data_IF_922805494728
#
_entry.id   IF_922805494728
#
_cell.length_a   1.000
_cell.length_b   1.000
_cell.length_c   1.000
_cell.angle_alpha   90.00
_cell.angle_beta   90.00
_cell.angle_gamma   90.00
#
_symmetry.space_group_name_H-M   'P 1'
#
loop_
_entity.id
_entity.type
_entity.pdbx_description
1 polymer ?
#
# COMPACT_ATOMS: atom_id res chain seq x y z
N UNK A 1 -18.03 -8.95 0.37
CA UNK A 1 -19.24 -8.36 0.36
C UNK A 1 -18.71 -7.46 -0.86
N UNK A 2 -19.88 -6.91 -1.13
CA UNK A 2 -19.63 -5.68 -2.60
C UNK A 2 -19.67 -4.39 -1.86
N UNK A 3 -19.93 -4.38 -0.65
CA UNK A 3 -19.30 -2.70 0.06
C UNK A 3 -17.73 -2.47 0.19
N UNK A 4 -17.30 -3.73 0.80
CA UNK A 4 -15.27 -3.64 0.58
C UNK A 4 -15.05 -3.60 -0.39
N UNK A 5 -15.70 -4.40 -1.77
CA UNK A 5 -15.18 -4.09 -3.10
C UNK A 5 -15.18 -2.60 -3.66
N UNK A 6 -16.35 -2.17 -3.20
CA UNK A 6 -16.39 -1.01 -3.76
C UNK A 6 -15.53 0.05 -2.55
N UNK A 7 -15.35 0.02 -1.13
CA UNK A 7 -14.17 0.97 -0.95
C UNK A 7 -12.50 0.59 -1.43
N UNK A 8 -12.66 -0.47 -1.96
CA UNK A 8 -11.33 -1.07 -2.63
C UNK A 8 -11.06 -0.25 -3.61
N UNK A 9 -12.24 -0.78 -4.75
CA UNK A 9 -12.07 0.46 -6.14
C UNK A 9 -12.01 1.81 -5.71
N UNK A 10 -12.86 2.53 -4.88
CA UNK A 10 -12.47 4.10 -4.71
C UNK A 10 -10.75 3.99 -4.37
N UNK A 11 -10.70 3.43 -3.30
CA UNK A 11 -9.20 3.77 -3.10
C UNK A 11 -8.34 3.48 -4.37
N UNK A 12 -8.02 2.39 -5.02
CA UNK A 12 -7.65 1.95 -6.36
C UNK A 12 -7.93 3.37 -7.35
N UNK A 13 -9.02 3.75 -7.48
CA UNK A 13 -9.63 4.93 -8.38
C UNK A 13 -8.18 5.90 -7.92
N UNK A 14 -8.84 6.59 -6.34
CA UNK A 14 -8.02 7.35 -6.06
C UNK A 14 -6.10 7.64 -6.43
N UNK A 15 -5.72 6.20 -6.02
CA UNK A 15 -4.44 6.00 -6.37
C UNK A 15 -4.47 6.31 -8.04
N UNK A 16 -4.87 5.83 -8.34
CA UNK A 16 -4.74 5.78 -10.39
C UNK A 16 -4.56 7.33 -10.89
N UNK A 17 -6.02 8.29 -10.38
CA UNK A 17 -5.78 9.33 -10.52
C UNK A 17 -4.39 10.47 -10.09
N UNK A 18 -3.65 10.02 -9.34
CA UNK A 18 -2.80 10.48 -8.69
C UNK A 18 -1.45 10.00 -9.76
N UNK A 19 -1.51 9.05 -10.76
CA UNK A 19 0.05 8.66 -11.55
C UNK A 19 0.03 9.63 -12.84
N UNK A 20 -0.95 10.34 -13.26
CA UNK A 20 -0.88 11.13 -14.57
C UNK A 20 0.46 12.59 -14.19
N UNK A 21 -0.20 13.29 -12.93
CA UNK A 21 0.65 14.14 -12.27
C UNK A 21 1.98 14.08 -11.56
N UNK A 22 2.01 12.83 -11.21
CA UNK A 22 3.37 11.87 -10.56
C UNK A 22 4.24 12.18 -11.49
N UNK A 23 3.56 11.12 -12.85
CA UNK A 23 4.24 10.91 -13.83
C UNK A 23 4.86 12.55 -15.16
N UNK A 24 4.01 13.06 -15.09
CA UNK A 24 4.39 14.49 -15.59
C UNK A 24 5.67 15.18 -14.66
N UNK A 25 5.30 15.27 -13.14
CA UNK A 25 6.34 15.64 -12.34
C UNK A 25 7.89 14.90 -12.49
N UNK A 26 8.19 13.94 -12.22
CA UNK A 26 8.84 13.40 -12.98
C UNK A 26 9.58 13.36 -14.12
N UNK A 27 8.63 13.39 -15.33
CA UNK A 27 9.52 13.75 -16.87
C UNK A 27 9.66 15.23 -17.43
N UNK A 28 8.76 15.99 -16.98
CA UNK A 28 9.04 17.55 -17.03
C UNK A 28 9.53 18.02 -15.98
N UNK A 29 9.69 17.58 -14.69
CA UNK A 29 9.99 18.70 -13.08
C UNK A 29 8.59 18.80 -12.23
N UNK A 30 8.80 18.79 -11.69
CA UNK A 30 7.71 19.43 -10.05
C UNK A 30 7.24 20.52 -10.63
N UNK A 31 6.77 21.05 -11.20
CA UNK A 31 6.30 22.70 -11.58
C UNK A 31 4.91 22.82 -10.39
N UNK A 32 4.18 22.17 -9.77
CA UNK A 32 3.24 22.66 -9.22
C UNK A 32 3.10 22.88 -8.06
N UNK A 33 4.39 23.45 -7.48
CA UNK A 33 4.72 24.29 -6.18
C UNK A 33 4.79 22.81 -5.10
N UNK A 34 5.20 23.15 -3.75
CA UNK A 34 5.55 22.83 -2.46
C UNK A 34 4.22 21.85 -1.75
N UNK A 35 3.03 22.99 -2.08
CA UNK A 35 1.92 22.27 -1.33
C UNK A 35 0.98 20.93 -2.12
N UNK A 36 1.09 21.04 -3.72
CA UNK A 36 0.88 20.06 -4.22
C UNK A 36 1.64 19.01 -4.21
N UNK A 37 2.94 18.90 -4.08
CA UNK A 37 3.98 17.78 -3.59
C UNK A 37 3.67 16.92 -2.29
N UNK A 38 3.38 17.91 -1.55
CA UNK A 38 2.65 17.57 -0.23
C UNK A 38 1.85 16.20 0.10
N UNK A 39 0.62 17.29 -1.11
CA UNK A 39 -0.74 17.01 -1.34
C UNK A 39 -0.54 15.45 -1.88
N UNK A 40 0.09 15.22 -3.11
CA UNK A 40 0.17 14.43 -4.12
C UNK A 40 0.75 13.16 -3.14
N UNK A 41 1.85 13.26 -2.32
CA UNK A 41 2.44 12.04 -1.51
C UNK A 41 1.71 12.20 -0.36
N UNK A 42 0.30 12.63 0.12
CA UNK A 42 -0.68 12.45 1.04
C UNK A 42 -1.41 11.68 0.82
N UNK A 43 -1.93 11.49 -0.18
CA UNK A 43 -3.34 11.27 -0.77
C UNK A 43 -2.49 9.33 -1.50
N UNK A 44 -1.44 9.44 -1.78
CA UNK A 44 -0.87 8.50 -1.80
C UNK A 44 -1.03 7.39 -1.30
N UNK A 45 -0.29 7.79 -0.40
CA UNK A 45 0.07 7.06 1.25
C UNK A 45 -1.35 6.73 1.51
N UNK A 46 -2.79 7.99 1.58
CA UNK A 46 -3.91 7.51 2.62
C UNK A 46 -4.59 6.77 1.87
N UNK A 47 -4.61 6.74 0.37
CA UNK A 47 -4.83 5.53 -0.55
C UNK A 47 -4.68 4.19 0.09
N UNK A 48 -3.66 4.44 -0.09
CA UNK A 48 -2.36 2.68 -0.05
C UNK A 48 -2.47 2.21 1.58
N UNK A 49 -2.83 3.01 2.97
CA UNK A 49 -2.77 2.64 3.99
C UNK A 49 -4.48 2.33 4.40
N UNK A 50 -5.61 2.73 3.39
CA UNK A 50 -7.12 2.65 3.34
C UNK A 50 -6.89 1.65 2.59
N UNK A 51 -6.58 0.99 1.71
CA UNK A 51 -6.51 -0.42 0.89
C UNK A 51 -5.98 -1.18 1.81
N UNK A 52 -4.69 -1.51 2.43
CA UNK A 52 -3.95 -2.16 3.40
C UNK A 52 -4.94 -2.74 4.65
N UNK A 53 -5.29 -1.76 5.40
CA UNK A 53 -5.87 -1.70 6.26
C UNK A 53 -7.22 -2.67 5.78
N UNK A 54 -8.24 -2.12 5.07
CA UNK A 54 -9.40 -2.50 4.37
C UNK A 54 -8.90 -4.18 3.93
N UNK A 55 -7.91 -4.63 3.52
CA UNK A 55 -7.71 -5.63 3.00
C UNK A 55 -7.30 -6.74 4.43
N UNK A 56 -6.37 -6.08 4.97
CA UNK A 56 -5.61 -6.77 6.40
C UNK A 56 -7.56 -7.09 7.22
N UNK A 57 -8.04 -6.37 7.94
CA UNK A 57 -9.28 -6.45 7.79
C UNK A 57 -10.49 -7.77 7.73
N UNK A 58 -10.22 -7.35 6.29
CA UNK A 58 -10.95 -8.61 5.80
C UNK A 58 -10.09 -10.05 5.94
N UNK A 59 -9.61 -10.34 6.38
CA UNK A 59 -8.64 -11.35 6.31
C UNK A 59 -8.74 -12.04 7.95
N UNK A 60 -9.61 -11.53 8.76
CA UNK A 60 -9.70 -12.04 10.08
C UNK A 60 -11.05 -11.85 10.23
N UNK A 61 -11.18 -13.55 10.43
CA UNK A 61 -13.05 -14.33 10.51
C UNK A 61 -12.79 -14.42 11.77
N UNK A 62 -12.22 -14.90 12.60
CA UNK A 62 -12.18 -15.09 13.87
C UNK A 62 -13.20 -14.27 14.94
N UNK A 63 -13.83 -15.26 15.86
CA UNK A 63 -14.35 -14.88 16.73
C UNK A 63 -14.30 -13.40 17.70
N UNK A 64 -13.27 -12.84 17.78
CA UNK A 64 -12.71 -11.91 18.55
C UNK A 64 -12.81 -10.82 17.62
N UNK A 65 -13.24 -10.96 16.36
CA UNK A 65 -13.63 -10.17 14.87
C UNK A 65 -14.85 -10.45 14.62
N UNK A 66 -16.10 -10.59 15.61
CA UNK A 66 -17.33 -10.38 15.07
C UNK A 66 -17.22 -8.68 14.18
N UNK A 67 -16.51 -8.62 13.86
CA UNK A 67 -16.05 -6.85 13.30
C UNK A 67 -16.40 -7.14 11.80
N UNK A 68 -18.27 -6.51 11.50
CA UNK A 68 -18.37 -7.01 10.27
C UNK A 68 -18.20 -5.58 9.49
N UNK A 69 -16.85 -5.74 8.75
CA UNK A 69 -15.95 -5.18 7.62
C UNK A 69 -17.53 -4.07 6.61
N UNK A 70 -18.14 -5.21 6.67
CA UNK A 70 -19.37 -4.33 6.06
C UNK A 70 -20.08 -3.07 6.86
N UNK A 71 -19.97 -3.09 8.24
CA UNK A 71 -20.36 -2.10 8.81
C UNK A 71 -19.67 -0.48 8.07
N UNK A 72 -20.71 0.25 7.65
CA UNK A 72 -20.43 1.93 6.76
C UNK A 72 -19.06 2.65 8.14
N UNK A 73 -20.01 1.87 9.51
CA UNK A 73 -19.00 2.97 10.41
C UNK A 73 -17.28 2.71 10.48
N UNK A 74 -17.11 1.32 10.22
CA UNK A 74 -16.14 0.99 10.18
C UNK A 74 -14.87 0.84 9.26
N UNK A 75 -15.71 1.06 7.82
CA UNK A 75 -15.06 1.43 6.67
C UNK A 75 -14.20 2.87 7.01
N UNK A 76 -15.04 3.39 7.25
CA UNK A 76 -15.18 5.54 7.32
C UNK A 76 -14.04 5.61 8.51
N UNK A 77 -14.24 4.39 9.63
CA UNK A 77 -13.22 4.91 10.69
C UNK A 77 -11.51 4.35 10.00
N UNK A 78 -12.00 2.95 9.36
CA UNK A 78 -10.22 2.60 8.78
C UNK A 78 -9.95 3.80 7.38
N UNK A 79 -10.89 4.71 6.86
CA UNK A 79 -10.02 5.90 6.17
C UNK A 79 -9.75 6.93 6.83
N UNK A 80 -10.65 7.21 7.91
CA UNK A 80 -9.85 8.25 8.93
C UNK A 80 -8.74 7.74 9.54
N UNK A 81 -8.40 6.70 9.87
CA UNK A 81 -7.43 6.31 10.32
C UNK A 81 -6.04 6.28 9.79
N UNK A 82 -6.62 5.75 8.36
CA UNK A 82 -5.55 5.87 7.05
C UNK A 82 -4.51 7.21 7.05
N UNK A 83 -6.14 8.35 6.94
CA UNK A 83 -5.46 9.59 6.97
C UNK A 83 -4.59 10.11 7.72
N UNK A 84 -4.64 10.15 9.40
CA UNK A 84 -4.04 10.03 10.36
C UNK A 84 -2.49 9.24 10.09
N UNK A 85 -2.86 8.36 9.67
CA UNK A 85 -1.35 7.36 9.49
C UNK A 85 -0.36 7.98 8.65
N UNK A 86 -0.98 9.17 7.26
CA UNK A 86 -0.59 9.27 6.68
C UNK A 86 -0.20 10.66 6.80
N UNK A 87 -0.49 11.66 7.86
CA UNK A 87 -0.12 13.04 8.00
C UNK A 87 1.14 12.98 8.33
N UNK A 88 2.13 12.23 8.69
CA UNK A 88 3.45 12.16 8.87
C UNK A 88 4.03 12.49 7.46
N UNK A 89 3.69 11.70 6.44
CA UNK A 89 4.20 11.83 4.86
C UNK A 89 4.10 13.34 4.04
N UNK A 90 3.33 14.34 4.87
CA UNK A 90 2.81 15.39 4.29
C UNK A 90 3.65 17.07 4.89
N UNK A 91 3.69 16.46 6.29
CA UNK A 91 4.41 17.54 7.03
C UNK A 91 6.10 17.11 6.72
N UNK A 92 6.54 16.35 6.39
CA UNK A 92 7.90 15.54 6.48
C UNK A 92 8.31 15.89 4.57
N UNK A 93 7.58 16.13 3.40
CA UNK A 93 7.96 16.07 2.16
C UNK A 93 7.78 17.52 1.50
N UNK A 94 8.86 17.63 0.50
CA UNK A 94 8.64 19.04 0.09
C UNK A 94 9.45 19.51 -1.19
N UNK A 95 9.65 20.40 -1.55
CA UNK A 95 10.27 20.21 -3.44
C UNK A 95 11.14 21.17 -2.79
N UNK A 96 13.07 20.36 -3.51
CA UNK A 96 13.86 21.53 -3.81
C UNK A 96 14.29 21.90 -5.53
N UNK A 97 14.73 23.01 -5.46
CA UNK A 97 14.97 23.35 -6.36
C UNK A 97 16.80 23.27 -6.81
N UNK A 98 17.15 21.94 -7.83
CA UNK A 98 18.24 22.66 -9.01
C UNK A 98 17.78 21.55 -9.77
N UNK A 99 18.86 21.29 -11.42
CA UNK A 99 18.14 22.35 -12.49
C UNK A 99 16.86 21.97 -13.15
N UNK A 100 16.22 20.76 -12.27
CA UNK A 100 14.88 21.06 -12.72
C UNK A 100 14.13 20.22 -11.59
N UNK A 101 12.68 21.52 -10.96
CA UNK A 101 12.20 21.35 -9.41
C UNK A 101 11.73 19.67 -9.31
N UNK A 102 12.09 19.04 -8.67
CA UNK A 102 11.58 17.80 -8.01
C UNK A 102 10.68 17.62 -6.67
N UNK A 103 9.88 16.72 -6.54
CA UNK A 103 9.07 16.82 -5.62
C UNK A 103 9.83 15.76 -4.34
N UNK A 104 10.81 16.06 -3.74
CA UNK A 104 11.31 14.87 -2.38
C UNK A 104 9.97 14.62 -1.83
N UNK A 105 9.95 13.36 -1.63
CA UNK A 105 9.23 12.29 -0.48
C UNK A 105 9.66 12.67 0.48
N UNK A 106 10.87 13.59 1.33
CA UNK A 106 11.23 13.49 2.39
C UNK A 106 12.52 14.34 2.60
N UNK A 107 12.28 15.40 2.84
CA UNK A 107 12.97 16.90 3.31
C UNK A 107 13.57 16.78 4.94
N UNK A 108 13.26 15.75 5.61
CA UNK A 108 13.70 15.66 6.87
C UNK A 108 14.82 14.76 7.10
N UNK A 109 15.79 14.71 8.13
CA UNK A 109 16.65 13.82 8.02
C UNK A 109 16.14 12.35 8.90
N UNK A 110 17.02 11.65 7.83
CA UNK A 110 16.59 10.27 7.80
C UNK A 110 16.30 9.79 9.71
N UNK A 111 16.90 10.36 10.70
CA UNK A 111 16.63 9.99 12.26
C UNK A 111 15.29 10.82 12.65
N UNK A 112 14.79 11.50 11.89
CA UNK A 112 13.70 12.46 12.32
C UNK A 112 12.41 11.32 12.98
N UNK A 113 11.76 11.55 13.80
CA UNK A 113 11.03 10.85 14.64
C UNK A 113 9.62 10.80 13.73
N UNK A 114 9.12 11.85 12.91
CA UNK A 114 7.87 11.50 11.88
C UNK A 114 8.73 10.68 10.81
N UNK A 115 9.74 11.30 9.94
CA UNK A 115 9.99 9.82 9.50
C UNK A 115 10.05 8.14 9.64
N UNK A 116 10.73 8.29 10.95
CA UNK A 116 10.66 6.73 11.82
C UNK A 116 9.25 6.26 11.94
N UNK A 117 8.51 7.31 12.21
CA UNK A 117 7.17 6.29 12.59
C UNK A 117 6.72 6.36 11.04
N UNK A 118 7.12 6.87 10.11
CA UNK A 118 6.27 6.81 8.54
C UNK A 118 6.71 5.19 8.33
N UNK A 119 7.83 5.54 8.48
CA UNK A 119 8.57 3.96 8.23
C UNK A 119 8.13 2.76 8.91
N UNK A 120 8.42 2.68 10.09
CA UNK A 120 7.71 1.92 10.72
C UNK A 120 6.26 1.32 10.52
N UNK A 121 5.09 2.28 9.89
CA UNK A 121 4.05 2.15 9.89
C UNK A 121 3.93 1.26 8.31
N UNK A 122 4.85 2.13 7.44
CA UNK A 122 4.84 0.64 6.08
C UNK A 122 5.56 -0.28 6.41
N UNK A 123 6.30 -0.62 7.50
CA UNK A 123 7.38 -1.77 7.36
C UNK A 123 5.91 -2.59 8.10
N UNK A 124 5.47 -2.03 9.04
CA UNK A 124 3.79 -2.93 9.97
C UNK A 124 3.09 -3.41 8.69
N UNK A 125 2.39 -2.60 7.75
CA UNK A 125 1.42 -2.79 7.47
C UNK A 125 1.48 -3.45 6.24
N UNK A 126 3.20 -3.57 5.20
CA UNK A 126 3.25 -4.09 4.10
C UNK A 126 4.11 -5.47 4.06
N UNK A 127 4.94 -5.30 5.42
CA UNK A 127 5.72 -6.98 5.62
C UNK A 127 4.89 -7.14 7.20
N UNK A 128 4.93 -6.80 8.28
CA UNK A 128 4.61 -7.40 9.15
C UNK A 128 3.42 -8.34 9.26
N UNK A 129 2.04 -7.40 8.91
CA UNK A 129 0.93 -7.60 8.94
C UNK A 129 1.11 -8.75 7.97
N UNK A 130 1.68 -8.94 6.53
CA UNK A 130 1.03 -10.26 5.51
C UNK A 130 1.96 -11.41 6.41
N UNK A 131 2.96 -11.35 7.14
CA UNK A 131 3.84 -12.12 7.52
C UNK A 131 3.22 -12.86 9.05
N UNK A 132 2.61 -11.73 9.69
CA UNK A 132 1.46 -12.46 10.74
C UNK A 132 0.44 -13.16 10.05
N UNK A 133 -0.23 -12.75 8.97
CA UNK A 133 -1.43 -13.40 8.38
C UNK A 133 -0.72 -15.01 7.76
N UNK A 134 0.16 -14.36 7.24
CA UNK A 134 0.57 -16.01 6.63
C UNK A 134 1.07 -16.93 7.56
N UNK A 135 1.88 -16.29 8.58
CA UNK A 135 2.22 -18.05 9.66
C UNK A 135 0.89 -18.35 10.29
N UNK A 136 -0.17 -17.30 10.24
CA UNK A 136 -1.06 -17.88 10.98
C UNK A 136 -2.26 -18.69 10.15
N UNK A 137 -2.32 -18.49 8.99
CA UNK A 137 -2.79 -19.33 8.24
C UNK A 137 -2.23 -20.84 8.36
N UNK A 138 -0.43 -20.55 8.29
CA UNK A 138 0.02 -21.64 8.16
C UNK A 138 0.06 -22.98 9.53
N UNK A 139 0.13 -22.22 10.69
CA UNK A 139 0.57 -22.79 12.11
C UNK A 139 -0.81 -23.07 12.61
N UNK A 140 -2.22 -22.56 12.44
CA UNK A 140 -3.45 -22.58 12.45
C UNK A 140 -3.96 -23.31 11.45
N UNK A 141 -4.49 -24.52 11.39
CA UNK A 141 -5.59 -25.13 9.97
C UNK A 141 -6.84 -25.03 10.41
N UNK A 142 -7.12 -24.59 11.90
CA UNK A 142 -8.36 -24.65 12.55
C UNK A 142 -9.01 -23.49 11.66
N UNK A 143 -7.98 -22.17 11.33
CA UNK A 143 -8.58 -20.90 10.98
C UNK A 143 -8.55 -20.82 9.85
N UNK A 144 -7.76 -21.74 9.08
CA UNK A 144 -8.15 -21.78 7.16
C UNK A 144 -9.39 -22.01 7.07
N UNK A 145 -10.36 -23.11 7.86
CA UNK A 145 -11.82 -23.01 7.33
C UNK A 145 -12.64 -22.27 7.47
N UNK A 146 -12.81 -21.01 8.17
CA UNK A 146 -13.10 -19.73 8.32
C UNK A 146 -12.91 -19.29 7.57
N UNK A 147 -11.26 -19.03 6.24
CA UNK A 147 -11.03 -18.35 5.10
C UNK A 147 -11.59 -18.27 4.29
N UNK A 148 -12.42 -17.29 3.60
CA UNK A 148 -13.05 -17.20 2.55
C UNK A 148 -12.17 -16.72 1.47
N UNK A 149 -12.47 -16.74 0.01
CA UNK A 149 -12.05 -16.77 -0.82
C UNK A 149 -11.18 -15.55 -1.42
N UNK A 150 -11.71 -14.07 -0.65
CA UNK A 150 -10.82 -13.06 -0.93
C UNK A 150 -9.17 -12.68 -0.45
N UNK A 151 -9.01 -14.09 0.01
CA UNK A 151 -7.56 -14.09 0.58
C UNK A 151 -6.69 -13.95 -1.00
N UNK A 152 -7.02 -14.45 -2.28
CA UNK A 152 -6.22 -14.44 -3.37
C UNK A 152 -5.71 -13.49 -3.48
N UNK A 153 -6.95 -12.18 -3.87
CA UNK A 153 -6.87 -10.44 -3.57
C UNK A 153 -5.93 -10.20 -2.38
N UNK A 154 -6.22 -10.52 -1.51
CA UNK A 154 -5.31 -9.88 -0.24
C UNK A 154 -3.62 -10.59 -0.57
N UNK A 155 -3.57 -11.64 -0.60
CA UNK A 155 -2.39 -11.61 -1.11
C UNK A 155 -1.62 -11.74 -2.34
N UNK A 156 -1.88 -11.19 -3.12
CA UNK A 156 -1.92 -10.14 -4.35
C UNK A 156 -1.56 -8.76 -3.98
N UNK A 157 -2.40 -8.09 -3.46
CA UNK A 157 -2.07 -6.84 -2.70
C UNK A 157 -0.69 -7.12 -2.20
N UNK A 158 -1.04 -7.64 -1.29
CA UNK A 158 0.85 -7.61 -0.58
C UNK A 158 1.79 -8.01 -0.95
N UNK A 159 1.67 -8.97 -2.43
CA UNK A 159 2.85 -9.69 -2.40
C UNK A 159 3.29 -8.58 -3.84
N UNK A 160 2.47 -7.42 -4.57
CA UNK A 160 2.67 -6.09 -5.32
C UNK A 160 3.38 -5.24 -4.04
N UNK A 161 2.87 -5.08 -3.08
CA UNK A 161 3.42 -4.19 -2.11
C UNK A 161 4.65 -4.65 -0.81
N UNK A 162 4.70 -5.70 -0.62
CA UNK A 162 5.87 -6.15 0.23
C UNK A 162 7.30 -5.66 -0.61
N UNK A 163 7.40 -5.79 -2.10
CA UNK A 163 8.58 -5.58 -2.64
C UNK A 163 8.96 -3.60 -1.67
N UNK A 164 8.12 -2.93 -2.16
CA UNK A 164 8.35 -1.72 -2.04
C UNK A 164 8.38 -1.63 -0.43
N UNK A 165 7.87 -2.05 0.62
CA UNK A 165 8.08 -2.05 1.65
C UNK A 165 9.84 -2.39 2.18
N UNK A 166 10.18 -3.28 2.00
CA UNK A 166 11.39 -3.98 1.86
C UNK A 166 12.36 -2.96 1.25
N UNK A 167 12.19 -2.49 -0.39
CA UNK A 167 13.06 -0.87 -0.69
C UNK A 167 12.85 -0.07 0.62
N UNK A 168 11.86 0.27 1.17
CA UNK A 168 11.64 1.40 2.26
C UNK A 168 13.14 1.34 3.26
N UNK A 169 12.63 -0.18 3.90
CA UNK A 169 13.76 -0.30 4.75
C UNK A 169 15.03 -0.10 4.42
N UNK A 170 15.44 -0.83 3.13
CA UNK A 170 16.69 -0.91 2.42
C UNK A 170 17.52 0.80 2.27
N UNK A 171 16.68 1.37 1.84
CA UNK A 171 16.58 2.88 1.61
C UNK A 171 16.93 3.48 3.37
N UNK A 172 16.37 3.21 4.45
CA UNK A 172 16.57 3.79 5.28
C UNK A 172 18.18 3.37 5.96
N UNK A 173 18.07 2.11 5.85
CA UNK A 173 19.35 1.36 5.97
C UNK A 173 20.80 1.90 5.55
N UNK A 174 20.95 2.44 4.46
CA UNK A 174 21.24 2.86 3.46
C UNK A 174 22.32 4.71 3.81
N UNK A 175 20.62 5.00 3.76
CA UNK A 175 20.70 6.96 4.40
C UNK A 175 21.54 6.80 6.11
N UNK A 176 21.07 5.65 6.86
CA UNK A 176 21.90 5.48 7.95
C UNK A 176 23.24 4.86 7.96
N UNK A 177 23.21 4.66 7.11
CA UNK A 177 25.31 4.37 6.75
C UNK A 177 25.39 3.04 7.84
N UNK A 178 24.13 2.10 7.89
CA UNK A 178 24.12 0.71 8.31
C UNK A 178 24.66 -0.11 7.31
N UNK A 179 24.48 0.15 6.13
CA UNK A 179 25.53 -0.75 5.00
C UNK A 179 26.05 0.23 4.33
N UNK A 180 27.44 -0.20 3.94
CA UNK A 180 27.99 0.50 3.33
C UNK A 180 28.07 1.09 1.92
N UNK A 181 27.95 2.09 1.75
CA UNK A 181 27.19 2.66 0.75
C UNK A 181 28.95 2.33 -1.04
N UNK A 182 28.23 1.91 -1.88
CA UNK A 182 28.96 2.02 -2.74
C UNK A 182 28.21 3.11 -3.93
N UNK A 183 28.94 3.53 -4.46
CA UNK A 183 28.00 4.34 -5.64
C UNK A 183 27.34 3.69 -6.84
N UNK A 184 27.68 2.02 -7.13
CA UNK A 184 27.02 1.42 -7.77
C UNK A 184 25.57 0.70 -7.42
N UNK A 185 25.68 0.83 -5.88
CA UNK A 185 24.58 0.31 -5.28
C UNK A 185 23.52 1.29 -5.07
N UNK A 186 23.83 2.74 -5.07
CA UNK A 186 22.76 3.37 -4.79
C UNK A 186 22.00 3.35 -6.27
N UNK A 187 22.51 3.83 -7.03
CA UNK A 187 21.94 3.67 -8.72
C UNK A 187 20.89 2.62 -9.27
N UNK A 188 21.30 1.49 -8.44
CA UNK A 188 20.91 0.30 -8.56
C UNK A 188 19.76 0.30 -7.66
N UNK A 189 19.91 0.85 -6.92
CA UNK A 189 19.12 0.68 -5.51
C UNK A 189 17.68 1.91 -5.67
N UNK A 190 17.72 2.49 -6.31
CA UNK A 190 16.94 3.77 -7.07
C UNK A 190 16.00 3.10 -8.13
N UNK A 191 16.50 2.73 -9.22
CA UNK A 191 15.46 1.68 -10.13
C UNK A 191 15.00 1.05 -9.32
N UNK A 192 15.19 -0.33 -8.74
CA UNK A 192 14.64 -1.06 -7.84
C UNK A 192 13.62 -0.55 -6.89
N UNK A 193 13.46 0.90 -6.49
CA UNK A 193 12.70 0.69 -5.53
C UNK A 193 11.73 1.83 -6.56
N UNK A 194 11.75 2.32 -7.62
CA UNK A 194 10.96 2.94 -8.69
C UNK A 194 9.95 1.35 -9.41
N UNK A 195 11.15 0.62 -9.55
CA UNK A 195 10.64 -0.45 -10.01
C UNK A 195 9.55 -1.52 -9.01
N UNK A 196 9.65 -1.22 -7.53
CA UNK A 196 8.75 -1.80 -6.62
C UNK A 196 7.79 -0.74 -6.62
N UNK A 197 7.95 0.38 -6.85
CA UNK A 197 7.04 1.66 -6.94
C UNK A 197 5.97 1.04 -8.59
N UNK A 198 6.60 0.99 -9.44
CA UNK A 198 5.44 0.93 -10.69
C UNK A 198 4.72 -0.77 -10.17
N UNK A 199 5.39 -1.73 -9.30
CA UNK A 199 4.46 -2.82 -8.96
C UNK A 199 3.78 -2.86 -8.05
N UNK A 200 3.71 -2.14 -7.45
CA UNK A 200 2.72 -1.10 -6.67
C UNK A 200 1.57 -0.60 -7.50
N UNK A 201 1.83 0.10 -8.40
CA UNK A 201 1.14 0.80 -9.20
C UNK A 201 0.12 -0.08 -9.93
N UNK A 202 0.42 -1.47 -10.50
CA UNK A 202 -0.24 -2.68 -11.45
C UNK A 202 -0.69 -2.99 -10.37
N UNK A 203 -1.21 -2.90 -8.72
CA UNK A 203 -1.72 -2.97 -8.18
C UNK A 203 -3.63 -2.53 -8.81
N UNK A 204 -3.68 -1.34 -9.19
CA UNK A 204 -4.61 -0.85 -9.87
C UNK A 204 -4.97 -1.48 -11.12
N UNK A 205 -4.76 -2.44 -11.71
CA UNK A 205 -4.99 -3.29 -12.98
C UNK A 205 -5.52 -4.20 -12.63
N UNK A 206 -4.66 -5.52 -11.91
CA UNK A 206 -4.67 -6.52 -11.39
C UNK A 206 -5.52 -6.61 -10.09
N UNK A 207 -5.85 -5.83 -9.42
CA UNK A 207 -6.87 -5.77 -8.50
C UNK A 207 -8.31 -5.99 -8.88
N UNK A 208 -9.23 -5.00 -9.63
CA UNK A 208 -10.07 -5.10 -10.50
C UNK A 208 -10.08 -6.70 -11.13
N UNK A 209 -9.30 -7.23 -11.57
CA UNK A 209 -9.52 -8.35 -12.34
C UNK A 209 -9.29 -9.26 -11.31
N UNK A 210 -8.37 -9.34 -10.76
CA UNK A 210 -8.69 -10.87 -9.14
C UNK A 210 -10.13 -10.65 -8.81
N UNK A 211 -10.51 -9.42 -8.36
CA UNK A 211 -12.19 -9.12 -7.94
C UNK A 211 -12.93 -10.00 -8.88
N UNK A 212 -12.75 -9.56 -10.13
CA UNK A 212 -13.58 -10.39 -11.50
C UNK A 212 -13.33 -11.69 -12.06
N UNK A 213 -12.37 -11.93 -11.38
CA UNK A 213 -12.16 -13.50 -11.47
C UNK A 213 -12.71 -14.68 -10.69
N UNK A 214 -12.33 -14.08 -9.86
CA UNK A 214 -13.29 -14.29 -8.23
C UNK A 214 -14.80 -14.58 -8.45
N UNK A 215 -15.21 -13.56 -9.04
CA UNK A 215 -16.35 -13.76 -9.53
C UNK A 215 -17.13 -14.90 -10.15
N UNK A 216 -16.20 -14.68 -11.27
CA UNK A 216 -16.81 -15.49 -12.12
C UNK A 216 -16.56 -16.66 -12.17
N UNK A 217 -15.56 -17.36 -11.13
CA UNK A 217 -15.36 -18.21 -10.49
C UNK A 217 -16.24 -19.23 -9.69
N UNK A 218 -17.20 -18.25 -9.04
CA UNK A 218 -17.72 -18.67 -8.52
C UNK A 218 -19.31 -19.11 -8.78
N UNK A 219 -19.45 -18.40 -9.84
CA UNK A 219 -20.55 -18.29 -10.80
C UNK A 219 -20.18 -19.66 -11.80
N UNK A 220 -19.28 -20.14 -11.89
CA UNK A 220 -19.26 -21.65 -12.67
C UNK A 220 -19.15 -22.61 -11.80
N UNK A 221 -18.61 -22.36 -10.13
CA UNK A 221 -18.83 -23.64 -9.34
C UNK A 221 -20.24 -23.68 -8.62
N UNK A 222 -21.34 -22.07 -9.30
CA UNK A 222 -22.49 -22.34 -8.70
C UNK A 222 -23.49 -23.31 -9.67
N UNK A 223 -23.01 -23.16 -10.88
CA UNK A 223 -23.60 -23.61 -12.01
C UNK A 223 -23.09 -24.96 -12.02
N UNK A 224 -22.30 -26.17 -11.59
CA UNK A 224 -22.27 -27.29 -11.70
C UNK A 224 -22.21 -28.19 -11.16
N UNK A 225 -23.11 -28.00 -9.89
CA UNK A 225 -23.27 -28.64 -8.87
C UNK A 225 -25.03 -29.54 -8.92
N UNK A 226 -25.50 -29.46 -10.21
CA UNK A 226 -26.96 -29.88 -10.06
C UNK A 226 -26.35 -30.86 -11.40
N UNK A 227 -26.03 -32.07 -11.02
CA UNK A 227 -26.43 -33.32 -11.86
C UNK A 227 -26.19 -34.07 -10.19
#
# INVERSE_FOLDING_TARGET
SRALVAQLAVGMGLFAALLPPVAVGIGQGWRLGAGLCSLTHLLWHWSLFAQGLLVGSSSCSTIWCRWDPRSRRLAVALWVWALLLAMPVALTSGTVASPKPSCLRWRVDVLSPAYLLHLALCLCLFLLLPAVLLVAAVAMPRLRAGWQPGIGASWLFFGLWVPYGVGLAVDFLLRARLLQPSCGTFEHFDFVLGLSEGLGVLHCCLGPLALMATRLGHRRVGTGGSC
#
